data_IF_332793451488
#
_entry.id   IF_332793451488
#
_cell.length_a   1.000
_cell.length_b   1.000
_cell.length_c   1.000
_cell.angle_alpha   90.00
_cell.angle_beta   90.00
_cell.angle_gamma   90.00
#
_symmetry.space_group_name_H-M   'P 1'
#
loop_
_entity.id
_entity.type
_entity.pdbx_description
1 polymer ?
#
# COMPACT_ATOMS: atom_id res chain seq x y z
N UNK A 1 0.07 3.37 -1.42
CA UNK A 1 0.77 3.20 -0.80
C UNK A 1 1.31 1.90 -1.04
N UNK A 2 2.40 1.60 -1.82
CA UNK A 2 3.01 0.51 -2.40
C UNK A 2 3.83 -0.25 -1.68
N UNK A 3 3.40 -1.32 -1.74
CA UNK A 3 4.14 -2.63 -1.14
C UNK A 3 5.41 -3.32 -2.08
N UNK A 4 6.51 -3.12 -1.50
CA UNK A 4 7.96 -3.54 -2.02
C UNK A 4 7.96 -4.79 -1.56
N UNK A 5 9.13 -5.72 -2.03
CA UNK A 5 9.60 -5.12 -3.50
C UNK A 5 8.28 -5.58 -4.37
N UNK A 6 7.77 -6.52 -4.44
CA UNK A 6 6.97 -7.15 -5.65
C UNK A 6 5.94 -6.68 -6.43
N UNK A 7 5.33 -5.38 -5.41
CA UNK A 7 4.06 -5.08 -5.88
C UNK A 7 4.27 -3.24 -7.03
N UNK A 8 6.11 -3.00 -7.11
CA UNK A 8 6.41 -2.08 -7.50
C UNK A 8 6.06 -1.81 -8.82
N UNK A 9 6.00 -2.85 -10.08
CA UNK A 9 5.69 -3.28 -11.26
C UNK A 9 4.55 -2.75 -11.57
N UNK A 10 3.31 -3.36 -10.95
CA UNK A 10 2.15 -3.43 -10.74
C UNK A 10 1.57 -1.78 -10.38
N UNK A 11 2.14 -0.93 -9.20
CA UNK A 11 1.70 0.23 -8.69
C UNK A 11 2.21 1.00 -9.84
N UNK A 12 3.48 0.78 -10.79
CA UNK A 12 3.47 1.66 -11.35
C UNK A 12 2.66 1.40 -12.90
N UNK A 13 2.53 0.32 -12.71
CA UNK A 13 1.32 0.56 -14.28
C UNK A 13 -0.03 1.04 -14.14
N UNK A 14 -0.50 0.93 -12.99
CA UNK A 14 -1.43 1.19 -12.39
C UNK A 14 -1.79 2.78 -11.87
N UNK A 15 -0.40 2.99 -11.63
CA UNK A 15 -0.79 4.60 -11.56
C UNK A 15 -0.19 5.20 -13.23
N UNK A 16 -0.02 4.62 -13.94
CA UNK A 16 0.21 5.42 -15.55
C UNK A 16 -1.19 5.34 -15.81
N UNK A 17 -2.06 4.18 -15.85
CA UNK A 17 -3.32 4.12 -16.39
C UNK A 17 -4.47 5.35 -15.57
N UNK A 18 -4.21 5.59 -14.23
CA UNK A 18 -4.89 6.78 -12.98
C UNK A 18 -4.76 7.82 -14.00
N UNK A 19 -2.92 8.15 -13.81
CA UNK A 19 -2.78 9.33 -15.18
C UNK A 19 -3.16 9.52 -16.36
N UNK A 20 -3.35 9.09 -16.85
CA UNK A 20 -3.76 8.66 -18.64
C UNK A 20 -5.39 8.86 -18.41
N UNK A 21 -6.21 7.97 -17.17
CA UNK A 21 -7.80 8.80 -16.83
C UNK A 21 -7.68 9.97 -16.65
N UNK A 22 -7.25 10.18 -15.70
CA UNK A 22 -7.03 11.81 -15.11
C UNK A 22 -7.24 12.93 -16.10
N UNK A 23 -6.10 12.85 -17.24
CA UNK A 23 -6.02 13.53 -18.12
C UNK A 23 -7.37 13.79 -19.04
N UNK A 24 -8.09 12.77 -19.12
CA UNK A 24 -9.58 13.17 -19.92
C UNK A 24 -9.96 13.52 -18.95
N UNK A 25 -10.02 13.50 -18.18
CA UNK A 25 -11.50 13.44 -16.79
C UNK A 25 -11.58 15.03 -16.56
N UNK A 26 -13.27 14.78 -16.23
CA UNK A 26 -13.18 16.90 -15.89
C UNK A 26 -12.78 17.02 -14.41
N UNK A 27 -12.70 16.27 -13.58
CA UNK A 27 -11.96 16.25 -12.59
C UNK A 27 -11.07 15.33 -12.13
N UNK A 28 -9.61 16.34 -11.95
CA UNK A 28 -8.76 15.59 -11.44
C UNK A 28 -8.34 15.16 -10.23
N UNK A 29 -7.84 14.10 -9.85
CA UNK A 29 -7.70 13.03 -8.03
C UNK A 29 -6.20 13.60 -8.41
N UNK A 30 -5.69 14.62 -6.97
CA UNK A 30 -4.73 14.52 -6.74
C UNK A 30 -4.22 13.39 -6.17
N UNK A 31 -2.72 12.81 -6.41
CA UNK A 31 -2.43 11.45 -5.96
C UNK A 31 -1.06 11.97 -5.52
N UNK A 32 -0.54 11.03 -3.85
CA UNK A 32 0.48 10.85 -3.63
C UNK A 32 1.40 9.49 -3.52
N UNK A 33 1.86 9.07 -3.66
CA UNK A 33 3.02 7.77 -3.58
C UNK A 33 3.66 7.73 -3.28
N UNK A 34 3.74 6.47 -1.63
CA UNK A 34 4.63 6.17 -0.51
C UNK A 34 4.87 4.88 -1.07
N UNK A 35 6.13 4.59 -0.22
CA UNK A 35 6.48 2.99 -0.45
C UNK A 35 6.73 2.65 1.17
N UNK A 36 6.41 1.42 1.13
CA UNK A 36 6.71 0.43 2.15
C UNK A 36 6.88 -0.77 1.79
N UNK A 37 8.01 -1.38 2.66
CA UNK A 37 8.45 -2.63 2.79
C UNK A 37 8.28 -3.25 4.11
N UNK A 38 7.73 -4.78 4.02
CA UNK A 38 6.53 -5.43 4.93
C UNK A 38 7.90 -6.63 5.52
N UNK A 39 8.98 -6.32 6.55
CA UNK A 39 10.18 -7.28 6.79
C UNK A 39 8.74 -8.19 8.08
N UNK A 40 9.12 -9.71 7.68
CA UNK A 40 8.44 -10.17 8.44
C UNK A 40 9.49 -11.83 9.46
N UNK A 41 10.48 -11.34 9.14
CA UNK A 41 11.67 -12.20 9.37
C UNK A 41 12.94 -10.93 10.36
N UNK A 42 13.67 -11.85 11.33
CA UNK A 42 14.36 -11.72 12.12
C UNK A 42 15.42 -13.07 12.20
N UNK A 43 16.52 -12.26 11.35
CA UNK A 43 17.58 -13.85 11.07
C UNK A 43 17.38 -15.21 11.20
N UNK A 44 16.39 -15.16 10.16
CA UNK A 44 16.30 -16.78 9.79
C UNK A 44 14.94 -17.19 10.74
N UNK A 45 14.34 -16.29 11.82
CA UNK A 45 12.86 -16.74 12.45
C UNK A 45 11.74 -16.06 11.72
N UNK A 46 10.86 -16.49 11.49
CA UNK A 46 9.13 -15.30 11.47
C UNK A 46 9.12 -15.62 12.73
N UNK A 47 9.03 -14.27 13.42
CA UNK A 47 8.79 -13.94 14.81
C UNK A 47 6.93 -13.35 14.48
N UNK A 48 6.55 -13.55 13.58
CA UNK A 48 4.88 -13.33 13.26
C UNK A 48 4.77 -11.14 13.84
N UNK A 49 5.58 -10.85 13.97
CA UNK A 49 5.80 -9.24 14.10
C UNK A 49 6.02 -8.31 12.74
N UNK A 50 5.13 -8.06 12.19
CA UNK A 50 5.73 -7.38 10.91
C UNK A 50 6.53 -6.06 10.92
N UNK A 51 7.36 -5.56 10.97
CA UNK A 51 7.88 -4.24 10.94
C UNK A 51 7.37 -4.14 9.35
N UNK A 52 6.95 -2.67 9.63
CA UNK A 52 7.03 -1.71 8.45
C UNK A 52 8.39 -0.56 8.47
N UNK A 53 8.68 -0.81 6.85
CA UNK A 53 9.85 -0.16 6.80
C UNK A 53 9.70 0.73 5.47
N UNK A 54 9.93 2.08 6.07
CA UNK A 54 9.71 3.46 5.07
C UNK A 54 8.60 3.40 4.97
N UNK A 55 8.21 4.45 3.70
CA UNK A 55 7.03 5.86 4.09
C UNK A 55 7.53 6.88 5.11
N UNK A 56 7.95 7.95 4.96
CA UNK A 56 7.85 8.88 5.39
C UNK A 56 6.65 9.26 6.59
N UNK A 57 6.87 8.86 7.48
CA UNK A 57 5.57 9.26 8.35
C UNK A 57 4.56 8.83 8.23
N UNK A 58 3.81 7.89 8.74
CA UNK A 58 2.40 7.13 8.62
C UNK A 58 1.42 7.87 9.61
N UNK A 59 2.11 9.03 10.14
CA UNK A 59 1.34 9.74 10.44
C UNK A 59 0.36 10.75 9.01
N UNK A 60 1.18 10.75 8.26
CA UNK A 60 0.82 11.54 6.96
C UNK A 60 -0.71 10.51 6.30
N UNK A 61 -0.99 9.42 6.91
CA UNK A 61 -2.21 8.60 6.02
C UNK A 61 -3.49 9.35 7.02
N UNK A 62 -3.54 10.10 7.78
CA UNK A 62 -4.87 10.43 8.85
C UNK A 62 -5.60 11.68 7.55
N UNK A 63 -7.08 10.99 7.67
CA UNK A 63 -7.92 11.71 6.88
C UNK A 63 -7.37 11.34 5.45
N UNK A 64 -6.83 10.30 5.19
CA UNK A 64 -6.88 10.00 3.61
C UNK A 64 -7.53 9.04 3.06
N UNK A 65 -7.86 8.83 1.64
CA UNK A 65 -7.83 7.79 1.14
C UNK A 65 -7.19 7.11 0.77
N UNK A 66 -6.98 5.88 1.53
CA UNK A 66 -5.60 4.90 0.92
C UNK A 66 -5.53 3.86 0.22
N UNK A 67 -4.92 3.73 -1.00
CA UNK A 67 -4.79 2.55 -1.91
C UNK A 67 -3.91 2.33 -1.23
N UNK A 68 -3.92 0.87 -0.95
CA UNK A 68 -2.68 -0.29 -0.71
C UNK A 68 -2.55 -1.13 -2.12
N UNK A 69 -1.51 -0.98 -2.23
CA UNK A 69 -1.10 -2.08 -3.70
C UNK A 69 -0.33 -2.55 -3.84
N UNK A 70 -0.22 -4.28 -3.52
CA UNK A 70 0.30 -5.29 -3.55
C UNK A 70 0.32 -6.40 -4.76
N UNK A 71 1.31 -7.13 -4.89
CA UNK A 71 1.49 -7.94 -6.22
C UNK A 71 0.35 -8.94 -6.15
N UNK A 72 0.58 -9.63 -4.69
CA UNK A 72 -0.17 -10.98 -4.57
C UNK A 72 -0.62 -11.06 -3.28
N UNK A 73 -1.63 -11.68 -2.78
CA UNK A 73 -2.31 -12.17 -1.57
C UNK A 73 -2.57 -13.70 -1.94
N UNK A 74 -1.94 -14.24 -1.14
CA UNK A 74 -1.72 -15.69 -0.60
C UNK A 74 -2.78 -15.78 0.31
N UNK A 75 -2.11 -16.22 1.72
CA UNK A 75 -2.80 -16.64 2.73
C UNK A 75 -3.29 -15.33 3.57
N UNK A 76 -3.38 -14.09 2.79
CA UNK A 76 -3.94 -13.05 3.86
C UNK A 76 -3.32 -12.24 5.16
N UNK A 77 -2.61 -12.88 5.52
CA UNK A 77 -2.03 -12.58 7.04
C UNK A 77 -0.91 -11.79 6.88
N UNK A 78 -0.44 -11.08 5.84
CA UNK A 78 0.62 -9.69 5.86
C UNK A 78 -0.15 -8.61 5.58
N UNK A 79 -1.67 -8.82 4.78
CA UNK A 79 -3.03 -7.98 4.11
C UNK A 79 -3.60 -7.71 5.78
N UNK A 80 -3.54 -8.71 6.60
CA UNK A 80 -4.54 -8.16 7.91
C UNK A 80 -3.81 -7.42 9.08
N UNK A 81 -2.29 -7.94 9.59
CA UNK A 81 -1.36 -6.92 9.37
C UNK A 81 -1.10 -5.66 9.07
N UNK A 82 -1.26 -5.33 7.46
CA UNK A 82 -1.10 -3.73 6.82
C UNK A 82 -2.12 -3.35 7.81
N UNK A 83 -3.27 -3.55 6.87
CA UNK A 83 -4.65 -2.93 7.52
C UNK A 83 -4.91 -2.56 8.75
N UNK A 84 -4.17 -3.32 10.02
CA UNK A 84 -4.68 -2.65 10.92
C UNK A 84 -3.47 -1.69 11.59
N UNK A 85 -2.56 -2.06 10.68
CA UNK A 85 -0.81 -0.78 11.32
C UNK A 85 -1.67 0.90 10.55
N UNK A 86 -2.23 0.52 9.45
CA UNK A 86 -2.83 1.13 8.14
C UNK A 86 -3.74 2.16 9.04
N UNK A 87 -4.61 0.97 9.75
CA UNK A 87 -5.92 1.73 10.57
C UNK A 87 -5.62 2.53 12.19
N UNK A 88 -4.62 2.16 12.40
CA UNK A 88 -4.44 2.58 13.62
C UNK A 88 -4.06 4.30 13.83
N UNK A 89 -3.69 4.64 11.86
CA UNK A 89 -3.57 6.02 11.41
C UNK A 89 -4.85 6.56 11.16
N UNK A 90 -5.93 6.67 11.92
CA UNK A 90 -7.01 6.96 11.36
C UNK A 90 -7.51 7.91 9.74
N UNK A 91 -6.91 6.51 9.22
CA UNK A 91 -7.37 7.30 7.76
C UNK A 91 -8.69 7.80 7.18
N UNK A 92 -9.53 8.06 5.96
CA UNK A 92 -10.62 8.44 5.51
C UNK A 92 -11.29 7.16 5.15
N UNK A 93 -10.56 6.52 4.33
CA UNK A 93 -10.91 5.40 3.68
C UNK A 93 -9.42 4.49 3.32
N UNK A 94 -9.43 2.93 3.34
CA UNK A 94 -9.03 2.32 3.16
C UNK A 94 -9.15 0.99 2.04
N UNK A 95 -8.94 1.06 0.75
CA UNK A 95 -8.66 0.07 -0.30
C UNK A 95 -7.60 -0.56 -0.63
N UNK A 96 -7.86 -1.75 -0.57
CA UNK A 96 -6.96 -2.60 -1.63
C UNK A 96 -6.89 -3.45 -2.46
N UNK A 97 -5.63 -3.08 -3.66
CA UNK A 97 -5.76 -3.47 -4.54
C UNK A 97 -4.52 -4.33 -4.77
N UNK A 98 -4.87 -5.72 -5.45
CA UNK A 98 -3.56 -6.74 -5.64
C UNK A 98 -4.14 -7.52 -7.32
N UNK A 99 -2.62 -7.52 -7.67
CA UNK A 99 -2.37 -8.22 -8.83
C UNK A 99 -2.94 -9.79 -8.84
N UNK A 100 -2.50 -10.57 -8.43
CA UNK A 100 -3.07 -11.94 -8.03
C UNK A 100 -3.82 -12.52 -6.50
N UNK A 101 -5.04 -12.68 -6.50
CA UNK A 101 -5.25 -13.20 -5.32
C UNK A 101 -5.86 -14.80 -5.13
#
# INVERSE_FOLDING_TARGET
>A
LCVLKGGYQFCSDLMDYIKAFNRHASKSVPMRVDFIRLKSYENDRSTGEIKVIGGDDLQSLEDKNILIVEDIIDTGNTMMKLLKIVSDHNPKSVKVCSLLV
#
